data_IF_842562955525
#
_entry.id   IF_842562955525
#
_cell.length_a   1.000
_cell.length_b   1.000
_cell.length_c   1.000
_cell.angle_alpha   90.00
_cell.angle_beta   90.00
_cell.angle_gamma   90.00
#
_symmetry.space_group_name_H-M   'P 1'
#
loop_
_entity.id
_entity.type
_entity.pdbx_description
1 polymer ?
#
# COMPACT_ATOMS: atom_id res chain seq x y z
N UNK A 1 -28.57 -11.35 13.56
CA UNK A 1 -26.66 -11.03 13.54
C UNK A 1 -27.10 -9.85 14.39
N UNK A 2 -25.94 -9.53 15.13
CA UNK A 2 -25.88 -8.40 16.09
C UNK A 2 -24.58 -6.94 15.01
N UNK A 3 -26.06 -6.10 15.00
CA UNK A 3 -25.60 -4.82 14.43
C UNK A 3 -24.99 -3.89 15.08
N UNK A 4 -23.49 -3.98 14.97
CA UNK A 4 -22.35 -3.36 15.86
C UNK A 4 -22.58 -1.63 14.87
N UNK A 5 -22.78 -0.45 15.64
CA UNK A 5 -22.65 0.28 15.18
C UNK A 5 -20.94 0.80 14.39
N UNK A 6 -21.37 1.28 13.14
CA UNK A 6 -20.08 1.67 12.43
C UNK A 6 -19.50 2.75 13.47
N UNK A 7 -17.92 2.68 13.50
CA UNK A 7 -16.98 3.41 14.06
C UNK A 7 -16.64 3.97 13.49
N UNK A 8 -16.43 5.15 14.01
CA UNK A 8 -15.51 6.64 12.79
C UNK A 8 -14.35 6.34 12.49
N UNK A 9 -13.17 5.36 13.42
CA UNK A 9 -12.58 5.13 13.22
C UNK A 9 -11.51 3.58 13.42
N UNK A 10 -10.93 3.50 12.44
CA UNK A 10 -10.10 2.09 12.48
C UNK A 10 -10.07 1.55 14.34
N UNK A 11 -9.78 0.68 14.96
CA UNK A 11 -9.43 0.31 16.24
C UNK A 11 -7.94 0.13 15.57
N UNK A 12 -6.92 0.14 16.74
CA UNK A 12 -5.32 -0.46 16.30
C UNK A 12 -5.29 -1.80 16.15
N UNK A 13 -5.88 -2.60 16.27
CA UNK A 13 -5.60 -4.07 15.65
C UNK A 13 -6.30 -4.10 14.21
N UNK A 14 -7.42 -3.44 13.68
CA UNK A 14 -7.81 -3.00 12.49
C UNK A 14 -6.29 -2.30 11.29
N UNK A 15 -5.68 -0.89 12.13
CA UNK A 15 -4.80 -0.51 11.21
C UNK A 15 -3.93 -1.25 11.28
N UNK A 16 -3.41 -2.08 12.33
CA UNK A 16 -2.20 -3.46 12.16
C UNK A 16 -2.63 -4.48 10.76
N UNK A 17 -4.03 -4.75 10.67
CA UNK A 17 -4.22 -5.69 10.07
C UNK A 17 -4.12 -5.14 8.81
N UNK A 18 -4.53 -4.03 8.72
CA UNK A 18 -4.78 -2.73 7.19
C UNK A 18 -2.88 -2.72 7.17
N UNK A 19 -2.08 -2.64 7.53
CA UNK A 19 -0.42 -2.62 7.13
C UNK A 19 -0.46 -3.60 6.80
N UNK A 20 -0.22 -4.78 7.15
CA UNK A 20 0.31 -6.44 6.69
C UNK A 20 -0.18 -6.20 5.41
N UNK A 21 -1.71 -5.89 4.88
CA UNK A 21 -2.49 -5.95 4.11
C UNK A 21 -1.57 -5.16 3.05
N UNK A 22 -1.82 -3.78 3.24
CA UNK A 22 -0.93 -2.96 2.29
C UNK A 22 0.86 -3.44 1.96
N UNK A 23 1.43 -4.14 2.69
CA UNK A 23 2.60 -4.34 2.51
C UNK A 23 2.92 -5.77 1.78
N UNK A 24 1.65 -6.47 1.68
CA UNK A 24 1.79 -7.60 0.28
C UNK A 24 0.95 -7.41 -0.55
N UNK A 25 0.32 -5.95 -0.40
CA UNK A 25 0.23 -5.14 -1.79
C UNK A 25 1.10 -4.88 -2.64
N UNK A 26 1.46 -3.84 -1.85
CA UNK A 26 3.07 -3.20 -2.20
C UNK A 26 4.18 -4.23 -2.89
N UNK A 27 4.43 -5.22 -2.51
CA UNK A 27 4.81 -6.26 -2.69
C UNK A 27 4.46 -6.92 -3.88
N UNK A 28 3.54 -7.31 -4.04
CA UNK A 28 3.00 -7.59 -5.70
C UNK A 28 2.68 -6.85 -6.45
N UNK A 29 2.96 -4.90 -6.05
CA UNK A 29 2.90 -4.47 -7.02
C UNK A 29 4.39 -4.22 -7.40
N UNK A 30 5.09 -4.22 -7.12
CA UNK A 30 7.01 -4.29 -7.23
C UNK A 30 7.40 -5.30 -7.82
N UNK A 31 7.10 -6.31 -7.27
CA UNK A 31 7.96 -7.90 -7.94
C UNK A 31 7.92 -8.04 -9.38
N UNK A 32 6.66 -7.94 -10.21
CA UNK A 32 7.02 -8.57 -11.67
C UNK A 32 7.93 -6.60 -12.69
N UNK A 33 8.91 -7.94 -12.87
CA UNK A 33 10.05 -7.13 -13.57
C UNK A 33 9.31 -7.10 -15.03
N UNK A 34 8.53 -5.94 -15.15
CA UNK A 34 7.85 -5.17 -16.35
C UNK A 34 8.13 -4.15 -16.94
N UNK A 35 8.09 -3.83 -18.40
CA UNK A 35 8.95 -2.99 -18.94
C UNK A 35 8.28 -1.34 -18.27
N UNK A 36 9.41 -0.11 -18.44
CA UNK A 36 8.42 1.02 -17.71
C UNK A 36 7.77 1.54 -18.48
N UNK A 37 7.88 1.19 -19.91
CA UNK A 37 7.06 1.60 -20.98
C UNK A 37 5.54 1.22 -21.44
N UNK A 38 5.35 0.29 -20.59
CA UNK A 38 3.86 -0.52 -21.04
C UNK A 38 3.00 -0.21 -19.40
N UNK A 39 2.04 -0.04 -20.27
CA UNK A 39 0.19 0.14 -19.12
C UNK A 39 0.58 -0.65 -18.16
N UNK A 40 0.71 -1.83 -18.48
CA UNK A 40 0.85 -2.50 -17.07
C UNK A 40 1.59 -1.98 -15.95
N UNK A 41 3.05 -1.25 -15.98
CA UNK A 41 4.10 -1.06 -15.40
C UNK A 41 3.13 0.58 -14.70
N UNK A 42 2.60 1.77 -15.63
CA UNK A 42 1.89 2.41 -15.27
C UNK A 42 0.92 2.63 -14.49
N UNK A 43 -0.12 1.39 -14.77
CA UNK A 43 -1.12 1.01 -13.87
C UNK A 43 -0.50 1.03 -12.43
N UNK A 44 0.19 -0.19 -12.02
CA UNK A 44 0.90 -0.56 -11.02
C UNK A 44 1.14 0.59 -10.33
N UNK A 45 2.55 1.44 -10.84
CA UNK A 45 3.13 2.92 -10.29
C UNK A 45 1.88 3.56 -9.63
N UNK A 46 0.82 3.93 -10.34
CA UNK A 46 -0.35 4.60 -10.03
C UNK A 46 -0.67 3.97 -8.74
N UNK A 47 -1.12 2.94 -8.93
CA UNK A 47 -1.29 1.95 -7.94
C UNK A 47 -0.66 2.12 -6.35
N UNK A 48 0.62 2.25 -6.91
CA UNK A 48 1.39 2.34 -5.75
C UNK A 48 1.01 3.85 -4.61
N UNK A 49 1.52 4.46 -5.39
CA UNK A 49 1.19 6.08 -5.56
C UNK A 49 0.26 6.45 -4.26
N UNK A 50 -1.04 5.65 -4.43
CA UNK A 50 -2.49 5.77 -4.02
C UNK A 50 -2.32 4.74 -3.18
N UNK A 51 -1.56 3.83 -2.69
CA UNK A 51 -1.51 3.40 -1.36
C UNK A 51 -0.99 3.77 -0.58
N UNK A 52 0.31 4.47 -1.01
CA UNK A 52 1.02 5.43 -0.03
C UNK A 52 0.29 6.52 0.58
N UNK A 53 -0.58 7.10 -0.16
CA UNK A 53 -0.98 8.33 0.06
C UNK A 53 -2.32 7.20 1.17
N UNK A 54 -3.35 6.54 0.88
CA UNK A 54 -4.49 6.30 1.77
C UNK A 54 -3.74 5.11 2.96
N UNK A 55 -2.40 4.88 2.91
CA UNK A 55 -2.32 4.04 4.41
C UNK A 55 -1.68 5.66 5.16
N UNK A 56 -0.87 6.61 4.90
CA UNK A 56 -1.26 7.75 5.27
C UNK A 56 -2.26 8.71 6.45
N UNK A 57 -3.47 8.39 5.14
CA UNK A 57 -4.47 8.84 5.69
C UNK A 57 -5.51 8.06 6.57
N UNK A 58 -4.80 6.84 6.55
CA UNK A 58 -5.60 5.81 7.75
C UNK A 58 -4.63 5.59 9.16
N UNK A 59 -3.19 5.83 8.63
CA UNK A 59 -2.48 5.70 10.01
C UNK A 59 -1.70 6.68 10.54
N UNK A 60 -2.46 7.62 9.82
CA UNK A 60 -1.22 9.51 10.50
C UNK A 60 0.60 9.37 10.10
N UNK A 61 0.92 8.21 9.82
CA UNK A 61 2.31 8.52 9.65
C UNK A 61 2.46 8.05 8.04
N UNK A 62 3.50 8.46 7.76
CA UNK A 62 4.10 8.21 6.52
C UNK A 62 4.82 6.56 6.82
N UNK A 63 4.32 5.85 5.89
CA UNK A 63 4.66 4.43 5.96
C UNK A 63 5.93 4.40 4.70
N UNK A 64 7.07 4.29 5.35
CA UNK A 64 7.89 4.16 4.72
C UNK A 64 8.10 2.65 3.62
N UNK A 65 6.59 2.39 2.97
CA UNK A 65 6.86 1.40 2.03
C UNK A 65 8.23 1.33 0.85
N UNK A 66 9.41 0.31 1.04
CA UNK A 66 10.32 0.38 0.73
C UNK A 66 10.13 0.73 -0.73
N UNK A 67 10.85 2.44 -1.08
CA UNK A 67 11.60 3.05 -2.13
C UNK A 67 11.58 2.44 -3.62
N UNK A 68 9.74 2.65 -4.34
CA UNK A 68 9.20 1.99 -5.72
C UNK A 68 11.17 1.83 -6.31
N UNK A 69 11.31 0.75 -6.51
CA UNK A 69 12.39 0.34 -7.48
C UNK A 69 13.76 0.43 -6.48
N UNK A 70 14.10 -0.66 -5.74
CA UNK A 70 15.74 -0.45 -5.37
C UNK A 70 16.46 0.65 -6.35
N UNK A 71 17.36 1.38 -5.86
CA UNK A 71 18.07 1.72 -6.71
C UNK A 71 19.15 0.51 -6.69
N UNK A 72 19.42 0.06 -7.73
CA UNK A 72 20.55 -0.45 -7.94
C UNK A 72 21.86 0.02 -7.52
N UNK A 73 22.42 0.09 -6.50
CA UNK A 73 23.75 0.14 -6.51
C UNK A 73 24.33 -1.34 -5.67
N UNK A 74 24.85 -1.76 -6.35
CA UNK A 74 26.21 -3.03 -5.63
C UNK A 74 26.47 -3.15 -4.19
#
# INVERSE_FOLDING_TARGET
MARTKPSKQLSQAEIESFLVAAEALHKSIVKPLISPTCDHYRATRTLHEVLLKTVREVTGKEVEFVRWFGGGSA
#
